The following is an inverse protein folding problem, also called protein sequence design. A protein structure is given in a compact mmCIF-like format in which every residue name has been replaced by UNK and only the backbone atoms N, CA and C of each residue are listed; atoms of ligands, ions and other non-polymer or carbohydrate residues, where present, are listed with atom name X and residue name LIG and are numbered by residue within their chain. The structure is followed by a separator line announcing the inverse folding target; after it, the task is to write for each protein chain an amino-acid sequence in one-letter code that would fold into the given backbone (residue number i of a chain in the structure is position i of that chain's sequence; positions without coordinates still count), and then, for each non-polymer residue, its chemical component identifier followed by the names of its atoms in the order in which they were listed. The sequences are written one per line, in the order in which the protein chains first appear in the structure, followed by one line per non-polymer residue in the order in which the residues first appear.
data_IF_835655204510
#
_entry.id   IF_835655204510
#
_cell.length_a   1.000
_cell.length_b   1.000
_cell.length_c   1.000
_cell.angle_alpha   90.00
_cell.angle_beta   90.00
_cell.angle_gamma   90.00
#
_symmetry.space_group_name_H-M   'P 1'
#
loop_
_entity.id
_entity.type
_entity.pdbx_description
1 polymer ?
#
# COMPACT_ATOMS: atom_id res chain seq x y z
N UNK A 1 22.64 2.90 -11.07
CA UNK A 1 22.01 1.71 -10.07
C UNK A 1 22.61 0.72 -10.36
N UNK A 2 23.87 0.47 -9.38
CA UNK A 2 25.12 -0.84 -9.02
C UNK A 2 24.52 -1.85 -9.08
N UNK A 3 25.28 -3.12 -9.37
CA UNK A 3 24.62 -4.19 -9.44
C UNK A 3 24.67 -5.00 -8.21
N UNK A 4 25.81 -4.24 -7.08
CA UNK A 4 25.95 -4.54 -5.74
C UNK A 4 24.62 -4.06 -4.96
N UNK A 5 24.02 -2.84 -5.29
CA UNK A 5 22.51 -2.73 -4.61
C UNK A 5 21.52 -3.42 -4.69
N UNK A 6 21.36 -3.90 -5.77
CA UNK A 6 20.50 -5.20 -6.21
C UNK A 6 20.77 -6.49 -5.65
N UNK A 7 22.26 -6.67 -5.65
CA UNK A 7 22.40 -8.15 -4.87
C UNK A 7 22.43 -7.87 -3.22
N UNK A 8 22.56 -6.87 -3.05
CA UNK A 8 22.43 -6.57 -1.37
C UNK A 8 21.44 -6.51 -0.98
N UNK A 9 20.30 -5.94 -1.67
CA UNK A 9 18.72 -6.01 -1.34
C UNK A 9 18.35 -7.59 -1.78
N UNK A 10 18.51 -7.99 -2.59
CA UNK A 10 18.38 -9.26 -2.91
C UNK A 10 18.87 -10.40 -1.82
N UNK A 11 19.70 -10.16 -1.20
CA UNK A 11 20.19 -10.79 -0.02
C UNK A 11 19.57 -10.63 1.01
N UNK A 12 18.89 -9.42 1.21
CA UNK A 12 18.14 -9.08 2.28
C UNK A 12 16.81 -9.67 2.39
N UNK A 13 16.09 -9.86 1.11
CA UNK A 13 15.13 -10.87 1.38
C UNK A 13 15.18 -11.83 1.02
N UNK A 14 16.40 -12.62 0.54
CA UNK A 14 16.88 -13.82 1.02
C UNK A 14 16.94 -14.60 2.21
N UNK A 15 17.44 -13.08 3.22
CA UNK A 15 17.79 -13.40 4.35
C UNK A 15 16.49 -13.46 5.27
N UNK A 16 15.78 -12.95 4.87
CA UNK A 16 14.01 -12.99 5.38
C UNK A 16 13.54 -14.07 4.97
N UNK A 17 14.16 -14.30 3.76
CA UNK A 17 13.65 -16.08 3.37
C UNK A 17 14.78 -17.17 3.88
N UNK A 18 15.09 -17.06 4.60
CA UNK A 18 16.15 -17.69 5.34
C UNK A 18 15.75 -19.00 6.29
N UNK A 19 15.56 -20.23 6.25
CA UNK A 19 15.19 -20.87 7.19
C UNK A 19 15.68 -20.74 8.55
N UNK A 20 16.84 -19.81 9.05
CA UNK A 20 17.06 -19.63 10.37
C UNK A 20 16.02 -18.57 11.22
N UNK A 21 15.12 -17.61 10.70
CA UNK A 21 14.19 -17.38 11.11
C UNK A 21 13.36 -18.56 11.69
N UNK A 22 12.84 -17.90 13.32
CA UNK A 22 11.90 -19.33 13.61
C UNK A 22 10.84 -19.88 13.46
N UNK A 23 10.59 -21.62 13.13
CA UNK A 23 10.53 -22.75 12.95
C UNK A 23 9.03 -22.36 12.39
N UNK A 24 7.44 -21.23 12.82
CA UNK A 24 6.72 -21.03 12.51
C UNK A 24 5.90 -20.84 10.89
N UNK A 25 7.22 -20.21 10.29
CA UNK A 25 6.85 -19.37 8.95
C UNK A 25 6.30 -20.89 7.60
N UNK A 26 7.50 -21.78 7.55
CA UNK A 26 7.16 -22.77 6.71
C UNK A 26 5.58 -23.80 6.15
N UNK A 27 5.23 -23.12 7.22
CA UNK A 27 3.74 -24.32 7.48
C UNK A 27 2.61 -22.62 6.55
N UNK A 28 3.05 -21.74 6.76
CA UNK A 28 2.00 -20.54 6.26
C UNK A 28 2.12 -20.18 4.82
N UNK A 29 3.34 -20.65 4.23
CA UNK A 29 3.87 -20.39 2.86
C UNK A 29 3.93 -21.83 2.13
N UNK A 30 3.51 -22.98 2.52
CA UNK A 30 3.15 -23.85 1.29
C UNK A 30 2.12 -23.23 0.28
N UNK A 31 2.35 -23.92 -0.86
CA UNK A 31 1.51 -23.41 -1.75
C UNK A 31 1.49 -21.95 -2.31
N UNK A 32 1.74 -20.78 -1.55
CA UNK A 32 1.88 -20.07 -2.23
C UNK A 32 3.18 -18.66 -2.57
N UNK A 33 3.97 -19.78 -2.91
CA UNK A 33 5.08 -19.06 -2.69
C UNK A 33 5.23 -18.33 -4.36
N UNK A 34 4.39 -18.78 -5.97
CA UNK A 34 3.79 -17.96 -6.75
C UNK A 34 3.56 -17.48 -6.66
N UNK A 35 2.59 -16.92 -5.82
CA UNK A 35 1.87 -15.52 -5.76
C UNK A 35 2.25 -14.94 -5.05
N UNK A 36 3.37 -14.98 -4.46
CA UNK A 36 3.87 -13.96 -3.35
C UNK A 36 5.05 -13.66 -4.35
N UNK A 37 5.85 -14.50 -5.20
CA UNK A 37 7.25 -14.22 -6.06
C UNK A 37 5.70 -12.96 -7.09
N UNK A 38 5.37 -13.44 -7.33
CA UNK A 38 4.30 -12.33 -8.52
C UNK A 38 3.91 -11.03 -8.02
N UNK A 39 3.33 -10.96 -6.52
CA UNK A 39 2.96 -10.11 -5.91
C UNK A 39 4.73 -8.77 -5.56
N UNK A 40 5.59 -9.89 -5.38
CA UNK A 40 6.98 -9.11 -5.15
C UNK A 40 7.39 -8.26 -6.42
N UNK A 41 7.07 -9.12 -7.67
CA UNK A 41 7.62 -8.56 -9.27
C UNK A 41 6.96 -7.18 -9.42
N UNK A 42 5.35 -7.39 -8.84
CA UNK A 42 4.65 -6.12 -8.92
C UNK A 42 4.99 -4.88 -8.14
N UNK A 43 5.47 -5.19 -6.80
CA UNK A 43 6.02 -4.17 -6.20
C UNK A 43 7.49 -3.43 -6.62
N UNK A 44 8.64 -4.18 -7.31
CA UNK A 44 9.24 -3.64 -7.69
C UNK A 44 9.13 -2.81 -9.13
N UNK A 45 7.94 -3.16 -9.54
CA UNK A 45 8.15 -2.81 -10.65
C UNK A 45 7.20 -1.45 -10.79
N UNK A 46 7.74 0.23 -10.68
CA UNK A 46 6.93 1.28 -11.05
C UNK A 46 5.52 1.37 -11.89
N UNK A 47 4.72 2.03 -11.38
CA UNK A 47 3.49 1.90 -11.86
C UNK A 47 2.71 0.79 -11.96
N UNK A 48 3.23 -0.63 -11.32
CA UNK A 48 2.21 -1.79 -11.67
C UNK A 48 1.38 -1.85 -10.28
N UNK A 49 0.22 -2.00 -10.25
CA UNK A 49 -0.97 -2.59 -9.06
C UNK A 49 -1.30 -3.84 -9.76
N UNK A 50 -1.95 -4.28 -8.19
CA UNK A 50 -2.43 -5.60 -7.91
C UNK A 50 -3.97 -6.20 -7.62
N UNK A 51 -4.08 -6.79 -8.29
CA UNK A 51 -5.46 -7.44 -7.66
C UNK A 51 -5.65 -9.12 -7.59
N UNK A 52 -5.79 -8.76 -5.70
CA UNK A 52 -5.85 -10.74 -4.89
C UNK A 52 -7.17 -10.43 -4.87
N UNK A 53 -8.21 -11.81 -5.91
CA UNK A 53 -9.12 -12.34 -6.02
C UNK A 53 -9.09 -13.84 -6.08
N UNK A 54 -10.52 -14.07 -5.85
CA UNK A 54 -10.66 -15.52 -5.78
C UNK A 54 -12.00 -15.75 -4.49
N UNK A 55 -12.24 -16.91 -4.40
CA UNK A 55 -13.30 -17.74 -3.36
C UNK A 55 -13.31 -17.59 -2.35
N UNK A 56 -14.27 -17.33 -1.05
CA UNK A 56 -14.35 -17.05 0.29
C UNK A 56 -13.18 -18.35 0.98
N UNK A 57 -12.40 -18.22 1.67
CA UNK A 57 -11.53 -19.12 2.38
C UNK A 57 -10.24 -19.53 1.55
N UNK A 58 -9.85 -18.83 0.40
CA UNK A 58 -8.48 -19.31 0.04
C UNK A 58 -7.61 -18.62 0.40
N UNK A 59 -7.33 -18.00 1.31
CA UNK A 59 -6.45 -17.48 1.88
C UNK A 59 -5.84 -15.83 1.55
N UNK A 60 -6.85 -15.09 0.90
CA UNK A 60 -6.53 -13.58 0.24
C UNK A 60 -5.46 -12.45 1.46
N UNK A 61 -6.60 -12.64 2.27
CA UNK A 61 -6.09 -11.90 3.37
C UNK A 61 -4.72 -12.60 4.27
N UNK A 62 -4.92 -13.72 4.34
CA UNK A 62 -3.68 -14.23 5.11
C UNK A 62 -2.56 -14.08 4.19
N UNK A 63 -2.50 -14.26 2.98
CA UNK A 63 -1.34 -13.56 1.92
C UNK A 63 -1.18 -12.38 2.02
N UNK A 64 -2.54 -11.76 1.71
CA UNK A 64 -2.01 -10.13 2.13
C UNK A 64 -1.06 -9.35 3.44
N UNK A 65 -1.53 -10.02 4.01
CA UNK A 65 -0.78 -9.64 5.44
C UNK A 65 0.46 -10.28 5.54
N UNK A 66 0.92 -11.07 5.33
CA UNK A 66 2.17 -11.80 5.30
C UNK A 66 2.71 -11.26 4.28
N UNK A 67 2.43 -10.69 2.92
CA UNK A 67 3.43 -9.68 2.00
C UNK A 67 3.76 -8.65 3.08
N UNK A 68 2.53 -7.75 3.50
CA UNK A 68 2.40 -6.53 4.53
C UNK A 68 3.73 -6.99 5.02
N UNK A 69 3.88 -8.02 6.12
CA UNK A 69 4.87 -7.96 6.81
C UNK A 69 6.46 -8.30 6.31
N UNK A 70 6.37 -8.86 5.14
CA UNK A 70 7.44 -8.72 4.54
C UNK A 70 8.41 -8.00 3.95
N UNK A 71 7.16 -6.53 3.46
CA UNK A 71 7.77 -5.40 2.77
C UNK A 71 7.78 -4.72 3.88
N UNK A 72 7.14 -4.34 4.83
CA UNK A 72 7.38 -3.64 5.67
C UNK A 72 9.13 -3.61 6.42
N UNK A 73 9.71 -4.64 6.47
CA UNK A 73 10.90 -4.68 6.36
C UNK A 73 12.28 -4.16 5.88
N UNK A 74 11.00 -3.35 4.41
CA UNK A 74 12.41 -2.85 3.82
C UNK A 74 11.90 -1.75 2.95
N UNK A 75 10.79 -1.26 2.96
CA UNK A 75 9.78 -0.31 2.41
C UNK A 75 8.68 0.23 3.78
N UNK A 76 8.02 1.45 3.49
CA UNK A 76 6.95 1.32 4.67
C UNK A 76 5.62 0.96 3.82
N UNK A 77 5.28 -0.09 4.75
CA UNK A 77 4.06 -0.91 4.61
C UNK A 77 2.77 -0.32 4.97
N UNK A 78 1.33 -0.27 4.43
CA UNK A 78 -0.14 -0.09 4.89
C UNK A 78 -0.78 -1.36 4.75
N UNK A 79 -1.73 -1.28 5.93
CA UNK A 79 -2.96 -2.19 5.56
C UNK A 79 -4.19 -1.77 6.21
N UNK A 80 -5.20 -1.77 5.14
CA UNK A 80 -6.82 -1.46 5.83
C UNK A 80 -7.70 -2.52 5.45
N UNK A 81 -8.32 -2.96 6.18
CA UNK A 81 -9.58 -3.76 5.95
C UNK A 81 -11.10 -2.91 5.92
N UNK A 82 -11.54 -2.83 4.84
CA UNK A 82 -12.59 -2.16 4.36
C UNK A 82 -13.73 -2.65 5.05
N UNK A 83 -14.92 -1.84 5.55
CA UNK A 83 -16.15 -2.25 6.19
C UNK A 83 -16.95 -1.44 5.33
N UNK A 84 -18.35 -2.29 5.36
CA UNK A 84 -19.71 -1.69 4.70
C UNK A 84 -19.88 -0.50 4.49
N UNK A 85 -19.17 0.58 5.81
CA UNK A 85 -19.76 2.17 5.42
C UNK A 85 -18.47 2.45 4.90
N UNK A 86 -17.21 1.75 4.82
CA UNK A 86 -16.26 3.03 4.44
C UNK A 86 -16.63 3.83 3.05
N UNK A 87 -15.71 4.84 2.88
CA UNK A 87 -16.40 5.92 1.71
C UNK A 87 -14.71 5.67 1.09
N UNK A 88 -14.49 6.10 -0.07
CA UNK A 88 -13.54 6.64 -0.84
C UNK A 88 -12.32 7.30 0.13
N UNK A 89 -12.64 8.35 0.63
CA UNK A 89 -12.64 8.79 1.60
C UNK A 89 -12.15 8.63 3.03
N UNK A 90 -12.80 7.63 3.79
CA UNK A 90 -12.54 7.15 5.27
C UNK A 90 -11.70 6.35 4.94
N UNK A 91 -11.00 5.30 3.62
CA UNK A 91 -10.15 4.42 3.17
C UNK A 91 -8.75 4.88 3.13
N UNK A 92 -8.87 6.03 2.44
CA UNK A 92 -7.66 7.27 2.49
C UNK A 92 -7.09 7.61 3.43
N UNK A 93 -7.82 8.05 3.81
CA UNK A 93 -7.38 9.25 4.96
C UNK A 93 -7.01 7.68 6.42
N UNK A 94 -7.79 6.62 6.73
CA UNK A 94 -7.12 5.66 7.31
C UNK A 94 -5.93 5.07 7.04
N UNK A 95 -5.20 4.74 5.56
CA UNK A 95 -4.15 4.27 5.56
C UNK A 95 -3.05 6.25 5.34
N UNK A 96 -3.60 6.66 5.32
CA UNK A 96 -2.23 7.97 5.09
C UNK A 96 -2.12 8.52 6.65
N UNK A 97 -2.90 8.34 7.69
CA UNK A 97 -2.80 8.60 9.10
C UNK A 97 -2.24 7.31 9.17
N UNK A 98 -1.89 6.38 9.00
CA UNK A 98 -0.68 5.79 9.45
C UNK A 98 0.51 6.11 9.12
N UNK A 99 0.87 6.91 7.92
CA UNK A 99 2.02 7.58 7.86
C UNK A 99 1.99 8.95 8.40
N UNK A 100 3.60 8.32 9.68
CA UNK A 100 3.73 9.50 10.42
C UNK A 100 4.67 10.53 10.13
N UNK A 101 4.44 11.67 9.35
CA UNK A 101 5.55 12.86 9.47
C UNK A 101 6.14 13.59 10.58
N UNK A 102 7.49 13.42 10.50
CA UNK A 102 8.42 14.42 11.55
C UNK A 102 8.74 15.63 10.68
N UNK A 103 7.36 16.65 11.07
CA UNK A 103 7.93 18.00 10.34
C UNK A 103 8.13 18.60 11.77
N UNK A 104 9.84 19.11 11.20
CA UNK A 104 10.74 19.82 12.17
C UNK A 104 10.43 21.27 11.57
N UNK A 105 9.34 22.14 11.90
CA UNK A 105 8.95 23.22 11.95
C UNK A 105 10.33 24.13 13.11
N UNK A 106 11.17 24.90 11.95
CA UNK A 106 11.80 25.76 13.16
C UNK A 106 11.05 26.89 13.67
N UNK A 107 11.22 26.97 15.22
CA UNK A 107 10.80 27.93 15.88
C UNK A 107 11.11 29.10 15.59
N UNK A 108 9.97 30.09 15.38
CA UNK A 108 9.95 31.26 15.40
C UNK A 108 10.04 31.90 16.31
N UNK A 109 10.48 32.55 16.83
CA UNK A 109 11.12 33.57 18.03
C UNK A 109 12.44 33.52 18.83
N UNK A 110 12.34 33.97 19.79
CA UNK A 110 14.03 34.28 20.76
C UNK A 110 14.15 32.88 21.35
N UNK A 111 13.21 32.17 21.52
CA UNK A 111 13.43 30.66 22.40
C UNK A 111 13.36 29.56 21.21
N UNK A 112 14.39 29.12 20.85
CA UNK A 112 14.95 27.99 19.85
C UNK A 112 14.46 26.91 20.49
N UNK A 113 13.25 26.26 20.40
CA UNK A 113 12.62 25.50 21.04
C UNK A 113 11.49 24.81 19.78
N UNK A 114 12.52 23.89 18.93
CA UNK A 114 11.87 23.39 17.58
C UNK A 114 10.49 22.42 18.56
N UNK A 115 9.49 22.91 17.68
CA UNK A 115 7.88 22.31 17.86
C UNK A 115 8.04 21.50 16.96
N UNK A 116 8.38 20.28 17.55
CA UNK A 116 8.17 19.02 16.13
C UNK A 116 6.27 18.77 16.54
N UNK A 117 5.98 18.77 15.10
CA UNK A 117 4.44 19.06 15.11
C UNK A 117 4.33 17.62 14.15
N UNK A 118 3.80 16.39 15.34
CA UNK A 118 3.72 15.28 14.23
C UNK A 118 2.48 15.11 13.05
N UNK A 119 2.73 15.77 12.12
CA UNK A 119 1.17 15.50 10.77
C UNK A 119 1.37 14.31 10.80
N UNK A 120 0.08 13.91 10.00
CA UNK A 120 -0.15 13.18 9.69
C UNK A 120 -0.70 13.22 7.72
N UNK A 121 0.11 12.58 7.14
CA UNK A 121 -0.27 12.50 5.56
C UNK A 121 -1.92 12.53 5.18
N UNK A 122 -2.79 12.24 6.04
CA UNK A 122 -4.46 11.98 5.59
C UNK A 122 -4.76 13.92 5.87
N UNK A 123 -4.18 14.64 6.57
CA UNK A 123 -4.40 16.37 6.85
C UNK A 123 -3.76 16.73 5.55
N UNK A 124 -3.01 16.48 4.42
CA UNK A 124 -2.85 16.93 2.76
C UNK A 124 -4.50 16.38 1.60
N UNK A 125 -5.63 15.90 2.61
CA UNK A 125 -6.51 15.54 1.69
C UNK A 125 -7.52 16.84 2.13
N UNK A 126 -8.29 16.97 1.30
CA UNK A 126 -9.47 18.28 1.45
C UNK A 126 -9.91 17.58 2.53
N UNK A 127 -10.76 18.60 3.22
CA UNK A 127 -12.41 18.18 4.06
C UNK A 127 -13.14 17.96 3.30
N UNK A 128 -14.11 16.47 3.54
CA UNK A 128 -15.26 15.66 2.75
C UNK A 128 -14.42 14.65 2.26
N UNK A 129 -15.13 14.42 0.66
CA UNK A 129 -14.89 13.29 0.22
C UNK A 129 -13.78 13.86 -0.88
N UNK A 130 -12.57 13.06 -1.02
CA UNK A 130 -11.23 13.48 -1.47
C UNK A 130 -11.59 12.73 -3.34
N UNK A 131 -11.48 13.55 -4.49
CA UNK A 131 -11.12 13.11 -5.87
C UNK A 131 -9.69 12.22 -5.77
N UNK A 132 -10.10 11.37 -6.42
CA UNK A 132 -8.86 10.55 -7.60
C UNK A 132 -7.29 11.42 -7.51
N UNK A 133 -7.76 12.23 -7.88
CA UNK A 133 -6.47 13.69 -7.83
C UNK A 133 -6.22 14.14 -6.79
N UNK A 134 -6.62 14.51 -5.72
CA UNK A 134 -6.06 14.78 -4.56
C UNK A 134 -5.98 13.70 -3.60
N UNK A 135 -6.08 12.46 -3.87
CA UNK A 135 -5.45 11.31 -3.05
C UNK A 135 -3.80 10.76 -4.15
N UNK A 136 -4.28 11.02 -5.22
CA UNK A 136 -2.71 11.13 -6.23
C UNK A 136 -1.60 11.97 -5.41
N UNK A 137 -2.32 13.24 -5.44
CA UNK A 137 -1.13 14.52 -4.69
C UNK A 137 -0.72 13.80 -3.58
N UNK A 138 -1.53 13.49 -2.02
CA UNK A 138 -0.64 12.44 -1.23
C UNK A 138 -0.13 11.74 -1.27
N UNK A 139 -0.25 11.37 -2.83
CA UNK A 139 0.26 9.61 -2.45
C UNK A 139 1.74 9.43 -3.20
N UNK A 140 1.52 11.08 -3.99
CA UNK A 140 3.44 11.62 -4.40
C UNK A 140 3.63 11.94 -3.23
N UNK A 141 3.65 12.43 -2.31
CA UNK A 141 4.35 13.27 -1.21
C UNK A 141 4.30 11.77 -0.40
N UNK A 142 3.79 11.22 -0.32
CA UNK A 142 3.92 9.48 0.42
C UNK A 142 5.27 8.99 -0.50
N UNK A 143 5.06 9.25 -1.92
CA UNK A 143 6.45 8.17 -2.49
C UNK A 143 7.74 9.24 -2.53
N UNK A 144 7.86 10.30 -1.99
CA UNK A 144 9.14 11.03 -2.40
C UNK A 144 9.52 10.73 -0.48
N UNK A 145 8.38 10.85 0.47
CA UNK A 145 9.16 10.58 1.79
C UNK A 145 9.54 8.74 2.15
N UNK A 146 8.41 8.33 1.31
CA UNK A 146 8.86 6.68 1.60
C UNK A 146 8.69 5.68 0.07
N UNK A 147 9.82 5.94 -0.92
CA UNK A 147 9.97 5.65 -2.28
C UNK A 147 9.64 4.10 -1.60
N UNK A 148 8.53 3.51 -3.18
CA UNK A 148 8.94 1.77 -3.14
C UNK A 148 7.75 1.53 -1.57
N UNK A 149 6.70 2.31 -1.17
CA UNK A 149 5.63 2.09 -0.47
C UNK A 149 4.73 1.75 -0.82
N UNK A 150 4.31 0.46 0.10
CA UNK A 150 3.27 -0.45 -0.69
C UNK A 150 1.73 -0.48 0.20
N UNK A 151 0.72 -0.52 -0.40
CA UNK A 151 -0.68 -0.21 0.42
C UNK A 151 -1.42 -0.98 0.07
N UNK A 152 -1.79 -2.32 1.09
CA UNK A 152 -3.17 -3.10 1.28
C UNK A 152 -4.25 -2.56 1.78
N UNK A 153 -5.31 -3.14 0.44
CA UNK A 153 -6.55 -2.82 1.04
C UNK A 153 -7.51 -4.01 0.50
N UNK A 154 -7.80 -4.73 2.06
CA UNK A 154 -8.35 -6.07 2.18
C UNK A 154 -9.72 -6.24 2.52
N UNK A 155 -10.77 -7.04 1.58
CA UNK A 155 -12.61 -7.07 1.83
C UNK A 155 -12.90 -5.79 0.83
N UNK A 156 -11.93 -5.48 -0.24
CA UNK A 156 -12.80 -4.37 -1.33
C UNK A 156 -13.79 -4.44 -1.88
N UNK A 157 -14.34 -5.50 -1.70
CA UNK A 157 -15.91 -5.91 -1.97
C UNK A 157 -17.11 -5.27 -1.27
N UNK A 158 -16.67 -4.74 0.22
CA UNK A 158 -17.04 -5.14 1.25
C UNK A 158 -18.30 -3.26 1.28
N UNK A 159 -17.54 -2.34 0.91
CA UNK A 159 -18.22 -1.07 1.09
C UNK A 159 -19.30 -1.04 -0.05
N UNK A 160 -20.48 -0.44 0.43
CA UNK A 160 -22.06 -0.40 -0.30
C UNK A 160 -22.09 0.85 -1.68
N UNK A 161 -20.82 1.57 -1.33
CA UNK A 161 -21.07 2.91 -2.26
C UNK A 161 -20.65 2.40 -3.71
N UNK A 162 -21.49 2.14 -4.55
CA UNK A 162 -20.97 1.70 -5.92
C UNK A 162 -19.74 2.93 -6.50
N UNK A 163 -19.85 4.40 -6.27
CA UNK A 163 -18.69 5.29 -6.57
C UNK A 163 -17.24 4.94 -6.32
N UNK A 164 -17.01 3.84 -4.76
CA UNK A 164 -15.84 3.58 -4.52
C UNK A 164 -14.54 2.83 -5.60
N UNK A 165 -15.58 1.49 -6.43
CA UNK A 165 -14.69 1.12 -7.22
C UNK A 165 -14.07 2.23 -8.14
N UNK A 166 -15.16 3.20 -8.98
CA UNK A 166 -14.92 3.79 -10.02
C UNK A 166 -13.74 5.02 -10.03
N UNK A 167 -13.81 5.19 -8.33
CA UNK A 167 -12.63 6.10 -7.59
C UNK A 167 -11.52 5.70 -7.74
N UNK A 168 -11.42 4.08 -7.20
CA UNK A 168 -10.15 3.28 -6.79
C UNK A 168 -9.09 3.74 -8.42
N UNK A 169 -10.23 2.78 -9.41
CA UNK A 169 -10.05 2.51 -10.90
C UNK A 169 -8.95 3.81 -11.80
N UNK A 170 -9.71 5.04 -11.16
CA UNK A 170 -9.18 6.32 -11.68
C UNK A 170 -7.73 6.44 -11.24
N UNK A 171 -7.99 6.51 -9.73
CA UNK A 171 -6.74 6.71 -9.26
C UNK A 171 -5.33 5.61 -8.97
N UNK A 172 -5.99 4.49 -9.02
CA UNK A 172 -4.47 3.31 -10.18
C UNK A 172 -4.49 4.05 -11.43
N UNK A 173 -4.94 4.18 -12.16
CA UNK A 173 -4.70 4.55 -13.70
C UNK A 173 -4.23 5.83 -13.29
N UNK A 174 -3.91 7.23 -12.66
CA UNK A 174 -3.40 8.47 -12.53
C UNK A 174 -2.11 7.89 -12.17
N UNK A 175 -2.26 6.67 -10.57
CA UNK A 175 -0.93 6.45 -10.42
C UNK A 175 0.26 5.38 -11.57
N UNK A 176 -0.63 5.07 -12.25
CA UNK A 176 -0.12 3.81 -13.41
C UNK A 176 0.76 4.71 -14.78
N UNK A 177 -0.26 5.83 -14.63
CA UNK A 177 0.21 6.73 -15.86
C UNK A 177 1.22 7.75 -15.54
N UNK A 178 1.57 7.91 -14.24
CA UNK A 178 2.64 8.89 -13.68
C UNK A 178 3.82 8.35 -13.47
N UNK A 179 3.78 6.79 -13.16
CA UNK A 179 4.64 5.74 -12.87
C UNK A 179 5.38 6.72 -11.21
N UNK A 180 4.16 6.60 -9.98
CA UNK A 180 4.25 7.16 -8.70
C UNK A 180 5.02 5.90 -8.30
N UNK A 181 5.70 6.10 -7.25
CA UNK A 181 6.57 5.12 -6.82
C UNK A 181 5.64 4.75 -5.63
N UNK A 182 4.87 4.21 -5.00
CA UNK A 182 3.55 3.64 -4.71
C UNK A 182 3.08 2.37 -5.30
N UNK A 183 3.06 1.02 -4.44
CA UNK A 183 2.51 0.00 -5.40
C UNK A 183 1.13 -0.09 -4.62
N UNK A 184 -0.40 -0.23 -5.23
CA UNK A 184 -1.76 -0.72 -4.36
C UNK A 184 -2.12 -2.13 -4.47
N UNK A 185 -2.01 -2.43 -3.84
CA UNK A 185 -2.85 -4.02 -3.97
C UNK A 185 -4.10 -4.01 -3.45
N UNK A 186 -4.83 -4.27 -3.92
CA UNK A 186 -6.67 -4.94 -3.44
C UNK A 186 -6.80 -6.13 -3.44
N UNK A 187 -7.20 -6.68 -2.67
CA UNK A 187 -7.64 -7.59 -2.04
C UNK A 187 -9.25 -8.03 -2.14
N UNK A 188 -10.25 -8.49 -2.70
CA UNK A 188 -11.17 -8.60 -3.07
C UNK A 188 -11.81 -9.99 -3.31
N UNK A 189 -13.27 -10.36 -3.33
CA UNK A 189 -13.81 -11.83 -3.48
C UNK A 189 -14.07 -11.42 -5.51
N UNK A 190 -13.97 -12.54 -5.90
CA UNK A 190 -14.23 -12.51 -7.47
C UNK A 190 -15.28 -11.77 -7.56
N UNK A 191 -15.13 -10.76 -8.55
CA UNK A 191 -16.46 -10.18 -8.86
C UNK A 191 -15.82 -9.42 -10.20
N UNK A 192 -16.65 -9.87 -11.43
CA UNK A 192 -16.52 -9.38 -12.64
C UNK A 192 -16.40 -7.93 -13.20
N UNK A 193 -16.91 -7.28 -12.43
CA UNK A 193 -16.82 -5.94 -12.58
C UNK A 193 -16.00 -5.48 -12.11
N UNK A 194 -15.04 -5.63 -10.92
CA UNK A 194 -14.03 -5.04 -10.26
C UNK A 194 -13.20 -5.29 -11.11
N UNK A 195 -12.72 -6.53 -11.69
CA UNK A 195 -11.78 -6.92 -12.83
C UNK A 195 -11.87 -5.97 -13.65
N UNK A 196 -12.89 -5.48 -14.20
CA UNK A 196 -13.11 -4.79 -15.98
C UNK A 196 -12.35 -3.06 -15.45
N UNK A 197 -12.90 -3.06 -14.56
CA UNK A 197 -13.34 -1.48 -14.00
C UNK A 197 -11.72 -0.80 -13.03
N UNK A 198 -10.50 -2.43 -13.03
CA UNK A 198 -9.32 -1.94 -12.54
C UNK A 198 -8.46 -2.57 -13.62
N UNK A 199 -8.75 -3.24 -14.48
CA UNK A 199 -7.74 -3.75 -16.17
C UNK A 199 -7.71 -2.90 -16.86
N UNK A 200 -8.42 -2.11 -16.67
CA UNK A 200 -8.55 -1.08 -18.23
C UNK A 200 -8.16 0.43 -18.35
#
# INVERSE_FOLDING_TARGET
MSESDLYTRRKLVLRSFSPSAPITNRTLFAGRIDQMNTLMSVVYQRGQHAVIYGERGVGKTSLAKVMKEVLDSGSWASYHTCASGDTFGSIWRSILATFRTDERRPGVGFVNTTKVTIGSLADELPPGEPSPNDVRLALELLADAAPESVIFIDEFDRPTDPAISSHFADTIKILSDQSVAVTVVLASRFHERLVQTLIK
#
